data_IF_658861511110
#
_entry.id   IF_658861511110
#
_cell.length_a   1.000
_cell.length_b   1.000
_cell.length_c   1.000
_cell.angle_alpha   90.00
_cell.angle_beta   90.00
_cell.angle_gamma   90.00
#
_symmetry.space_group_name_H-M   'P 1'
#
loop_
_entity.id
_entity.type
_entity.pdbx_description
1 polymer ?
#
# COMPACT_ATOMS: atom_id res chain seq x y z
N UNK A 1 -6.75 10.34 -11.33
CA UNK A 1 -7.96 9.55 -11.43
C UNK A 1 -8.36 8.69 -12.99
N UNK A 2 -8.50 9.59 -13.78
CA UNK A 2 -8.76 9.17 -15.26
C UNK A 2 -7.77 8.02 -16.08
N UNK A 3 -6.19 8.44 -15.62
CA UNK A 3 -5.54 7.50 -15.89
C UNK A 3 -5.29 5.98 -15.56
N UNK A 4 -5.48 5.87 -14.48
CA UNK A 4 -5.75 4.48 -13.89
C UNK A 4 -7.29 3.44 -13.90
N UNK A 5 -8.23 4.73 -14.26
CA UNK A 5 -9.45 3.81 -15.12
C UNK A 5 -8.98 3.44 -15.98
N UNK A 6 -8.68 4.34 -16.82
CA UNK A 6 -8.44 3.85 -18.67
C UNK A 6 -7.35 2.39 -18.62
N UNK A 7 -6.29 2.18 -17.82
CA UNK A 7 -5.46 0.93 -17.85
C UNK A 7 -6.53 -0.07 -17.26
N UNK A 8 -7.24 0.01 -16.18
CA UNK A 8 -8.09 -0.74 -15.61
C UNK A 8 -9.15 -1.49 -16.92
N UNK A 9 -9.74 -0.68 -17.79
CA UNK A 9 -10.68 -0.95 -18.83
C UNK A 9 -9.83 -1.56 -19.52
N UNK A 10 -8.38 -0.79 -20.12
CA UNK A 10 -7.66 -1.60 -21.72
C UNK A 10 -7.49 -2.82 -20.44
N UNK A 11 -6.85 -3.34 -19.68
CA UNK A 11 -6.76 -4.59 -18.83
C UNK A 11 -8.10 -5.52 -18.78
N UNK A 12 -8.82 -4.80 -18.51
CA UNK A 12 -10.49 -6.00 -18.46
C UNK A 12 -10.76 -6.28 -19.65
N UNK A 13 -10.63 -5.55 -20.86
CA UNK A 13 -11.29 -5.97 -22.39
C UNK A 13 -10.14 -6.78 -22.74
N UNK A 14 -8.79 -6.66 -22.64
CA UNK A 14 -7.53 -7.78 -22.94
C UNK A 14 -7.72 -9.36 -22.51
N UNK A 15 -8.47 -9.08 -21.23
CA UNK A 15 -8.45 -10.10 -20.79
C UNK A 15 -9.73 -10.88 -20.65
N UNK A 16 -10.89 -10.43 -21.09
CA UNK A 16 -12.35 -10.83 -21.48
C UNK A 16 -12.29 -11.13 -22.72
N UNK A 17 -11.02 -10.09 -23.82
CA UNK A 17 -10.66 -11.11 -25.49
C UNK A 17 -9.77 -12.72 -25.17
N UNK A 18 -9.10 -12.93 -24.03
CA UNK A 18 -8.27 -13.71 -24.21
C UNK A 18 -6.97 -13.63 -24.46
N UNK A 19 -6.94 -11.64 -24.76
CA UNK A 19 -5.22 -11.61 -25.01
C UNK A 19 -4.71 -11.36 -23.91
N UNK A 20 -4.32 -11.10 -22.57
CA UNK A 20 -4.00 -11.12 -21.37
C UNK A 20 -3.34 -12.58 -20.91
N UNK A 21 -2.14 -12.55 -21.45
CA UNK A 21 -1.32 -13.99 -20.97
C UNK A 21 -0.42 -13.50 -19.70
N UNK A 22 -0.56 -12.45 -18.77
CA UNK A 22 0.09 -12.30 -17.46
C UNK A 22 -1.25 -12.61 -16.65
N UNK A 23 -0.52 -13.01 -15.28
CA UNK A 23 -1.25 -12.52 -14.30
C UNK A 23 -1.12 -11.04 -13.97
N UNK A 24 -1.98 -10.54 -14.02
CA UNK A 24 -1.85 -8.93 -13.18
C UNK A 24 -2.72 -9.10 -11.94
N UNK A 25 -2.14 -8.49 -10.87
CA UNK A 25 -2.94 -7.90 -9.88
C UNK A 25 -2.53 -6.21 -9.79
N UNK A 26 -3.65 -5.96 -9.12
CA UNK A 26 -4.29 -4.48 -9.31
C UNK A 26 -4.35 -3.55 -7.95
N UNK A 27 -4.04 -2.73 -7.07
CA UNK A 27 -4.15 -2.32 -6.70
C UNK A 27 -4.71 -0.86 -6.70
N UNK A 28 -5.55 -0.51 -5.60
CA UNK A 28 -6.01 1.18 -5.76
C UNK A 28 -5.27 1.71 -5.30
N UNK A 29 -5.03 3.44 -5.80
CA UNK A 29 -4.54 4.19 -5.06
C UNK A 29 -5.44 3.91 -3.33
N UNK A 30 -4.93 4.26 -1.84
CA UNK A 30 -5.48 3.69 -0.94
C UNK A 30 -5.61 5.48 -0.34
N UNK A 31 -4.91 6.15 -0.98
CA UNK A 31 -5.28 8.09 -0.08
C UNK A 31 -6.25 8.51 -1.20
N UNK A 32 -7.22 8.96 0.18
CA UNK A 32 -8.44 9.79 -0.11
C UNK A 32 -8.17 11.23 -0.80
N UNK A 33 -8.76 11.29 -2.11
CA UNK A 33 -8.63 12.76 -2.17
C UNK A 33 -9.45 13.73 -1.80
N UNK A 34 -10.70 12.89 -1.74
CA UNK A 34 -12.10 13.86 -1.68
C UNK A 34 -12.85 12.86 -0.64
N UNK A 35 -14.31 13.48 -0.62
CA UNK A 35 -14.83 12.99 0.95
C UNK A 35 -15.65 11.70 0.27
N UNK A 36 -15.57 12.05 -1.26
CA UNK A 36 -16.81 11.17 -1.93
C UNK A 36 -16.23 10.35 -3.22
N UNK A 37 -16.00 9.36 -3.48
CA UNK A 37 -16.66 8.19 -2.50
C UNK A 37 -15.99 7.45 -1.40
N UNK A 38 -16.68 6.86 -0.83
CA UNK A 38 -15.78 6.37 0.63
C UNK A 38 -15.01 5.38 -0.01
N UNK A 39 -13.96 4.81 1.06
CA UNK A 39 -13.50 3.62 1.25
C UNK A 39 -14.03 2.41 0.64
N UNK A 40 -14.65 2.05 1.13
CA UNK A 40 -15.82 1.41 0.82
C UNK A 40 -16.53 1.00 -0.95
N UNK A 41 -17.24 1.97 -1.32
CA UNK A 41 -17.76 2.46 -2.35
C UNK A 41 -16.69 2.38 -3.53
N UNK A 42 -15.25 2.64 -2.73
CA UNK A 42 -14.04 2.61 -3.93
C UNK A 42 -13.60 1.03 -4.21
N UNK A 43 -13.55 0.08 -3.20
CA UNK A 43 -13.57 -1.11 -3.10
C UNK A 43 -14.72 -1.34 -3.85
N UNK A 44 -15.61 -1.88 -3.79
CA UNK A 44 -16.91 -2.06 -4.63
C UNK A 44 -16.91 -1.76 -5.86
N UNK A 45 -16.71 -0.17 -6.29
CA UNK A 45 -16.53 0.35 -7.84
C UNK A 45 -15.51 -0.55 -8.52
N UNK A 46 -14.32 -0.69 -7.65
CA UNK A 46 -13.42 -1.76 -8.18
C UNK A 46 -13.55 -3.24 -8.71
N UNK A 47 -13.74 -3.99 -7.41
CA UNK A 47 -15.02 -5.30 -7.82
C UNK A 47 -15.60 -5.40 -8.76
N UNK A 48 -16.74 -4.79 -8.61
CA UNK A 48 -17.35 -4.29 -9.74
C UNK A 48 -16.62 -4.31 -11.27
N UNK A 49 -15.51 -3.44 -11.78
CA UNK A 49 -15.01 -3.09 -13.10
C UNK A 49 -14.20 -4.38 -13.10
N UNK A 50 -13.25 -4.46 -11.97
CA UNK A 50 -12.41 -5.37 -12.46
C UNK A 50 -12.70 -7.53 -12.85
N UNK A 51 -14.24 -7.72 -12.21
CA UNK A 51 -14.51 -8.89 -11.82
C UNK A 51 -13.66 -9.20 -10.49
N UNK A 52 -14.68 -10.39 -9.85
CA UNK A 52 -14.03 -11.13 -8.78
C UNK A 52 -13.35 -12.26 -9.94
N UNK A 53 -11.94 -12.08 -9.63
CA UNK A 53 -11.13 -13.11 -9.52
C UNK A 53 -11.14 -13.77 -11.15
N UNK A 54 -10.77 -12.90 -12.13
CA UNK A 54 -10.97 -13.60 -13.30
C UNK A 54 -9.40 -14.32 -13.48
N UNK A 55 -9.53 -14.94 -14.55
CA UNK A 55 -8.07 -16.18 -14.53
C UNK A 55 -6.55 -15.31 -14.82
N UNK A 56 -6.74 -14.15 -15.14
CA UNK A 56 -5.26 -13.00 -15.35
C UNK A 56 -5.70 -11.77 -14.83
N UNK A 57 -6.60 -11.04 -14.15
CA UNK A 57 -6.84 -10.16 -13.42
C UNK A 57 -7.69 -10.19 -12.60
N UNK A 58 -6.74 -9.42 -11.14
CA UNK A 58 -7.19 -9.61 -9.67
C UNK A 58 -7.32 -8.36 -9.48
N UNK A 59 -7.76 -7.90 -8.54
CA UNK A 59 -7.97 -6.62 -7.65
C UNK A 59 -7.52 -7.50 -6.70
N UNK A 60 -6.20 -6.78 -6.01
CA UNK A 60 -5.38 -7.50 -4.79
C UNK A 60 -5.99 -6.05 -3.39
N UNK A 61 -5.61 -5.06 -3.57
CA UNK A 61 -6.31 -4.05 -2.28
C UNK A 61 -5.98 -2.71 -2.76
N UNK A 62 -5.53 -2.03 -1.69
CA UNK A 62 -5.01 -0.42 -1.35
C UNK A 62 -3.62 -0.60 -1.80
N UNK A 63 -2.99 0.63 -2.35
CA UNK A 63 -1.73 1.11 -2.42
C UNK A 63 -1.66 2.60 -1.48
N UNK A 64 -0.38 2.60 -1.00
CA UNK A 64 -0.23 3.74 0.36
C UNK A 64 1.34 3.72 -0.14
N UNK A 65 1.62 5.78 0.30
CA UNK A 65 2.69 5.62 -0.10
C UNK A 65 3.14 6.68 1.34
N UNK A 66 4.23 6.36 2.06
CA UNK A 66 4.08 7.02 3.41
C UNK A 66 5.65 7.80 3.24
N UNK A 67 6.06 7.69 1.96
CA UNK A 67 7.50 8.79 2.13
C UNK A 67 7.93 8.51 0.49
N UNK A 68 8.78 9.34 -0.16
CA UNK A 68 9.61 9.25 -1.52
C UNK A 68 10.83 8.17 -1.66
N UNK A 69 11.88 8.34 -1.79
CA UNK A 69 13.26 7.70 -2.36
C UNK A 69 14.30 8.11 -2.27
N UNK A 70 15.07 7.41 -1.90
CA UNK A 70 16.61 7.48 -1.08
C UNK A 70 17.18 8.36 -2.19
N UNK A 71 17.15 7.95 -3.42
CA UNK A 71 18.03 9.00 -4.50
C UNK A 71 17.01 10.17 -4.86
N UNK A 72 15.49 10.64 -4.31
CA UNK A 72 15.73 12.07 -4.64
C UNK A 72 15.19 12.43 -2.99
N UNK A 73 16.11 12.04 -1.88
CA UNK A 73 16.29 12.44 -1.24
C UNK A 73 14.71 12.85 0.13
N UNK A 74 14.00 11.95 -0.33
CA UNK A 74 12.20 12.38 0.28
C UNK A 74 11.82 11.07 1.15
N UNK A 75 13.12 10.06 0.79
CA UNK A 75 12.81 9.00 2.20
C UNK A 75 12.84 9.27 3.13
N UNK A 76 12.11 9.08 4.09
CA UNK A 76 12.05 9.54 5.64
C UNK A 76 13.11 8.76 6.80
N UNK A 77 14.20 9.06 7.03
CA UNK A 77 14.79 8.31 8.31
C UNK A 77 15.06 9.32 9.46
N UNK A 78 15.05 9.06 10.49
CA UNK A 78 15.45 9.14 11.90
C UNK A 78 16.83 9.74 11.84
N UNK A 79 17.49 9.74 10.81
CA UNK A 79 18.98 10.55 10.65
C UNK A 79 18.88 11.28 9.23
N UNK A 80 19.47 12.53 9.40
CA UNK A 80 19.56 13.06 7.85
C UNK A 80 20.59 12.24 6.83
N UNK A 81 20.55 13.07 5.87
CA UNK A 81 21.15 12.29 4.91
C UNK A 81 22.95 12.70 4.62
N UNK A 82 23.31 11.81 4.77
CA UNK A 82 24.78 11.98 4.59
C UNK A 82 25.91 13.54 4.14
N UNK A 83 25.17 13.62 2.85
CA UNK A 83 25.00 14.74 2.20
C UNK A 83 24.34 16.05 2.44
N UNK A 84 23.81 15.85 3.17
CA UNK A 84 22.70 17.24 3.54
C UNK A 84 22.19 16.97 4.45
N UNK A 85 22.94 17.16 5.96
CA UNK A 85 22.80 17.19 7.48
C UNK A 85 21.37 17.74 7.62
N UNK A 86 20.51 18.64 7.09
CA UNK A 86 19.47 19.02 7.61
C UNK A 86 18.20 18.42 7.22
N UNK A 87 18.61 17.35 6.21
CA UNK A 87 16.82 17.04 5.20
C UNK A 87 17.28 15.61 5.75
N UNK A 88 16.35 14.68 6.77
CA UNK A 88 15.66 13.94 7.22
C UNK A 88 14.80 13.04 6.24
N UNK A 89 14.19 13.77 4.67
CA UNK A 89 13.24 13.25 4.55
C UNK A 89 11.83 13.56 4.72
N UNK A 90 10.87 12.98 4.04
CA UNK A 90 9.53 13.84 4.02
C UNK A 90 8.29 12.15 4.38
N UNK A 91 7.28 12.37 5.63
CA UNK A 91 6.28 11.48 5.87
C UNK A 91 5.34 12.71 4.11
N UNK A 92 4.59 11.80 3.59
CA UNK A 92 3.37 12.02 2.93
C UNK A 92 2.25 11.98 3.24
N UNK A 93 1.62 11.49 4.36
CA UNK A 93 0.71 11.10 4.96
C UNK A 93 0.36 11.67 6.47
N UNK A 94 -0.56 12.04 6.98
CA UNK A 94 -0.45 12.20 8.34
C UNK A 94 -0.74 10.38 9.61
N UNK A 95 -0.40 10.55 10.46
CA UNK A 95 -1.13 9.19 10.64
C UNK A 95 -2.18 9.02 11.31
N UNK A 96 -2.77 9.87 11.70
CA UNK A 96 -4.05 9.18 11.97
C UNK A 96 -5.13 9.23 10.69
N UNK A 97 -4.80 9.77 9.53
CA UNK A 97 -5.29 9.51 7.92
C UNK A 97 -5.12 8.09 7.90
N UNK A 98 -3.75 7.92 7.98
CA UNK A 98 -2.95 6.65 7.22
C UNK A 98 -3.93 5.20 8.10
N UNK A 99 -3.68 5.56 9.32
CA UNK A 99 -4.84 4.66 10.44
C UNK A 99 -6.03 4.53 10.12
N UNK A 100 -6.56 5.40 10.21
CA UNK A 100 -7.95 5.10 9.82
C UNK A 100 -8.62 4.69 8.38
N UNK A 101 -7.61 5.14 7.38
CA UNK A 101 -7.75 4.42 5.88
C UNK A 101 -7.79 3.44 5.64
N UNK A 102 -6.20 2.63 6.72
CA UNK A 102 -5.98 1.58 6.68
C UNK A 102 -6.88 0.85 7.42
N UNK A 103 -7.15 0.85 8.32
CA UNK A 103 -8.43 0.14 9.26
C UNK A 103 -9.85 0.20 8.06
N UNK A 104 -10.22 0.77 7.69
CA UNK A 104 -11.17 0.67 6.93
C UNK A 104 -11.31 -0.48 5.71
N UNK A 105 -9.99 -0.08 5.10
CA UNK A 105 -9.51 -1.69 3.91
C UNK A 105 -9.34 -2.69 4.65
N UNK A 106 -8.71 -2.97 5.90
CA UNK A 106 -8.75 -3.89 6.56
C UNK A 106 -10.31 -4.74 6.90
N UNK A 107 -11.23 -3.79 7.70
CA UNK A 107 -12.40 -4.27 8.23
C UNK A 107 -13.00 -4.77 6.46
N UNK A 108 -12.81 -3.96 5.72
CA UNK A 108 -13.29 -4.85 3.96
C UNK A 108 -12.63 -5.82 3.79
N UNK A 109 -11.84 -6.48 4.36
CA UNK A 109 -11.22 -7.97 4.10
C UNK A 109 -10.06 -7.98 2.33
N UNK A 110 -9.54 -6.72 2.63
CA UNK A 110 -8.98 -6.03 1.51
C UNK A 110 -7.54 -5.47 1.92
N UNK A 111 -6.56 -6.09 1.39
CA UNK A 111 -5.10 -6.61 0.95
C UNK A 111 -4.90 -4.73 1.40
N UNK A 112 -3.83 -4.58 1.84
CA UNK A 112 -2.85 -3.07 2.32
C UNK A 112 -1.22 -3.09 1.99
N UNK A 113 -0.98 -2.45 0.50
CA UNK A 113 0.24 -2.61 0.36
C UNK A 113 1.22 -1.25 0.99
N UNK A 114 1.90 -0.85 1.43
CA UNK A 114 2.02 0.47 1.84
C UNK A 114 3.68 0.83 1.07
N UNK A 115 3.94 1.57 0.30
CA UNK A 115 5.68 2.34 0.01
C UNK A 115 5.93 2.51 1.48
N UNK A 116 7.42 1.98 1.81
CA UNK A 116 7.80 2.77 3.19
C UNK A 116 9.53 2.53 3.22
N UNK A 117 10.29 3.29 2.71
CA UNK A 117 11.90 3.13 2.41
C UNK A 117 12.40 3.65 3.79
N UNK A 118 12.52 4.66 4.66
CA UNK A 118 13.16 5.22 5.75
C UNK A 118 12.60 4.80 6.44
N UNK A 119 13.37 4.64 7.85
CA UNK A 119 13.16 3.68 8.46
C UNK A 119 11.41 4.38 9.73
N UNK A 120 11.58 5.68 9.42
CA UNK A 120 10.18 6.77 10.19
C UNK A 120 9.32 6.29 8.93
N UNK A 121 9.17 6.01 7.82
CA UNK A 121 8.43 5.67 6.75
C UNK A 121 7.64 4.12 7.09
N UNK A 122 8.80 3.73 7.58
CA UNK A 122 8.33 2.14 7.97
C UNK A 122 7.66 1.52 9.00
N UNK A 123 7.75 2.55 10.12
CA UNK A 123 7.48 2.64 11.37
C UNK A 123 6.09 3.11 11.47
N UNK A 124 5.35 4.56 10.64
CA UNK A 124 4.34 4.65 10.44
C UNK A 124 3.83 3.71 9.58
N UNK A 125 4.02 2.99 8.49
CA UNK A 125 3.43 2.13 8.35
C UNK A 125 3.03 0.73 8.79
N UNK A 126 3.78 0.56 10.19
CA UNK A 126 3.74 -1.01 10.78
C UNK A 126 2.56 0.09 11.97
N UNK A 127 3.09 1.19 12.43
CA UNK A 127 2.15 1.56 13.27
C UNK A 127 -0.10 1.56 12.69
N UNK A 128 0.20 2.28 11.75
CA UNK A 128 -0.93 1.46 11.09
C UNK A 128 -1.68 0.59 10.44
N UNK A 129 -0.69 -0.53 10.82
CA UNK A 129 -1.39 -1.97 10.55
C UNK A 129 -1.36 -2.97 12.18
N UNK A 130 -0.73 -2.21 13.02
CA UNK A 130 -0.64 -2.19 14.71
C UNK A 130 -1.58 -2.18 15.02
N UNK A 131 -2.59 -1.06 14.52
CA UNK A 131 -3.80 -0.02 14.86
C UNK A 131 -4.88 -0.62 14.41
N UNK A 132 -4.88 -1.47 12.74
CA UNK A 132 -6.26 -1.81 12.41
C UNK A 132 -6.72 -3.51 12.83
N UNK A 133 -5.17 -3.95 13.11
CA UNK A 133 -5.10 -5.18 14.20
C UNK A 133 -5.84 -5.14 15.62
N UNK A 134 -5.50 -3.73 16.25
CA UNK A 134 -5.78 -3.66 17.67
C UNK A 134 -7.68 -3.31 17.49
N UNK A 135 -7.93 -2.63 16.42
CA UNK A 135 -9.47 -2.93 16.19
C UNK A 135 -10.28 -3.97 15.80
N UNK A 136 -9.21 -4.91 15.76
CA UNK A 136 -9.96 -6.33 15.26
C UNK A 136 -10.07 -6.65 13.39
N UNK A 137 -9.38 -5.99 13.14
CA UNK A 137 -9.14 -6.37 11.77
C UNK A 137 -8.15 -7.57 11.97
N UNK A 138 -8.42 -8.55 10.77
CA UNK A 138 -7.21 -9.66 10.81
C UNK A 138 -5.86 -9.40 9.91
N UNK A 139 -5.41 -8.71 9.85
CA UNK A 139 -3.78 -8.42 9.30
C UNK A 139 -3.28 -9.12 8.97
N UNK A 140 -3.12 -10.42 10.06
CA UNK A 140 -2.32 -11.65 9.36
C UNK A 140 -2.79 -12.37 8.21
N UNK A 141 -3.95 -12.32 8.25
CA UNK A 141 -4.50 -13.36 7.17
C UNK A 141 -4.55 -12.37 5.82
N UNK A 142 -4.53 -11.31 5.91
CA UNK A 142 -4.77 -10.52 4.59
C UNK A 142 -3.76 -9.60 4.31
N UNK A 143 -2.26 -10.78 4.83
CA UNK A 143 -0.68 -10.14 4.95
C UNK A 143 -0.66 -8.94 3.85
N UNK A 144 -0.59 -8.29 4.77
CA UNK A 144 -0.22 -7.07 4.44
C UNK A 144 1.19 -6.58 3.46
N UNK A 145 1.31 -5.76 3.26
CA UNK A 145 2.34 -5.56 2.43
C UNK A 145 3.31 -3.99 2.99
N UNK A 146 4.54 -4.21 2.83
CA UNK A 146 5.47 -3.19 3.14
C UNK A 146 6.31 -2.89 1.79
N UNK A 147 6.50 -2.49 0.47
CA UNK A 147 7.00 -2.21 -0.34
C UNK A 147 8.18 -1.37 -0.27
N UNK A 148 9.53 -1.70 -0.89
CA UNK A 148 10.67 -1.77 -0.81
C UNK A 148 11.91 -1.98 0.27
N UNK A 149 10.91 -1.20 1.42
CA UNK A 149 11.65 -1.88 2.89
C UNK A 149 13.23 -1.72 2.73
N UNK A 150 13.39 -0.32 2.63
CA UNK A 150 15.11 -0.56 2.12
C UNK A 150 16.22 -0.17 3.37
N UNK A 151 15.53 -0.03 4.13
CA UNK A 151 16.14 0.40 5.99
C UNK A 151 15.25 0.46 7.38
N UNK A 152 14.96 -0.96 6.83
CA UNK A 152 14.50 -1.39 8.16
C UNK A 152 14.88 -1.30 9.42
N UNK A 153 14.58 -1.37 10.40
CA UNK A 153 15.13 -1.77 11.87
C UNK A 153 15.27 -3.20 11.93
N UNK A 154 15.69 -3.56 13.01
CA UNK A 154 15.69 -4.98 13.43
C UNK A 154 14.37 -5.29 14.55
N UNK A 155 14.51 -3.98 15.14
CA UNK A 155 12.82 -4.23 16.06
C UNK A 155 11.35 -3.82 14.28
N UNK A 156 11.58 -3.46 13.49
CA UNK A 156 10.64 -3.19 12.64
C UNK A 156 10.25 -4.35 11.72
N UNK A 157 11.56 -4.92 11.98
CA UNK A 157 11.10 -6.67 11.38
C UNK A 157 10.53 -8.00 12.09
N UNK A 158 10.68 -8.18 13.42
CA UNK A 158 10.51 -8.42 14.47
C UNK A 158 8.49 -8.20 14.67
N UNK A 159 8.27 -6.58 14.23
CA UNK A 159 7.23 -6.61 14.24
C UNK A 159 6.60 -7.10 13.44
N UNK A 160 6.82 -7.04 12.02
CA UNK A 160 6.46 -7.47 10.69
C UNK A 160 6.35 -8.85 10.49
N UNK A 161 7.31 -9.39 11.80
CA UNK A 161 6.93 -11.14 11.72
C UNK A 161 5.98 -11.42 12.49
N UNK A 162 5.27 -10.56 13.61
CA UNK A 162 4.30 -11.27 14.59
C UNK A 162 2.97 -10.63 13.90
N UNK A 163 3.25 -9.72 12.93
CA UNK A 163 2.19 -9.28 12.28
C UNK A 163 1.67 -10.14 11.03
N UNK A 164 2.66 -11.07 10.55
CA UNK A 164 2.73 -11.94 9.35
C UNK A 164 3.00 -10.86 8.00
N UNK A 165 3.43 -9.76 8.14
CA UNK A 165 3.36 -8.94 6.80
C UNK A 165 4.49 -9.27 5.92
N UNK A 166 3.86 -8.62 4.28
CA UNK A 166 5.18 -9.40 3.68
C UNK A 166 6.13 -8.42 3.11
N UNK A 167 7.36 -8.24 2.61
CA UNK A 167 8.09 -7.31 2.10
C UNK A 167 7.96 -7.94 1.06
N UNK A 168 8.17 -6.59 0.12
CA UNK A 168 8.07 -6.34 -1.59
C UNK A 168 9.73 -5.54 -1.41
N UNK A 169 10.53 -6.36 -1.95
CA UNK A 169 12.03 -6.01 -2.64
C UNK A 169 12.00 -5.79 -3.69
N UNK A 170 12.76 -4.57 -4.10
CA UNK A 170 13.70 -3.74 -5.24
C UNK A 170 14.64 -5.00 -5.42
N UNK A 171 14.95 -5.50 -6.78
CA UNK A 171 16.71 -5.79 -6.95
C UNK A 171 16.80 -4.13 -7.15
N UNK A 172 18.20 -4.12 -6.99
CA UNK A 172 19.13 -2.55 -7.10
C UNK A 172 19.72 -2.72 -8.49
#
# INVERSE_FOLDING_TARGET
MVKFMYIAHMLKQANDEGALKLKIGIYLNGKRTSLTPTNLERIENAKAKLGQSDKNLHFLGAKFYTDGSTGGRTAAFSQPYADDPENFGQIFIDQEHLNRDVLAYALAGVQVSIHAIGDRAIEAALQSMEYAQSQGADVKSLRFRIEHLESPTMEQISRMQKLNICAGLSSA
#
